data_IF_941091113898
#
_entry.id   IF_941091113898
#
_cell.length_a   1.000
_cell.length_b   1.000
_cell.length_c   1.000
_cell.angle_alpha   90.00
_cell.angle_beta   90.00
_cell.angle_gamma   90.00
#
_symmetry.space_group_name_H-M   'P 1'
#
loop_
_entity.id
_entity.type
_entity.pdbx_description
1 polymer ?
#
# COMPACT_ATOMS: atom_id res chain seq x y z
N UNK A 1 23.06 -20.07 -14.95
CA UNK A 1 21.95 -19.25 -14.74
C UNK A 1 21.08 -19.43 -13.81
N UNK A 2 19.59 -19.00 -13.99
CA UNK A 2 18.45 -19.18 -12.27
C UNK A 2 18.42 -20.67 -12.83
N UNK A 3 17.89 -21.48 -11.11
CA UNK A 3 17.33 -22.83 -11.14
C UNK A 3 16.11 -22.79 -11.16
N UNK A 4 15.11 -22.02 -11.50
CA UNK A 4 14.10 -21.43 -12.08
C UNK A 4 13.84 -20.62 -12.82
N UNK A 5 12.55 -20.26 -13.36
CA UNK A 5 12.30 -18.96 -13.48
C UNK A 5 11.23 -18.13 -12.72
N UNK A 6 10.57 -19.10 -12.05
CA UNK A 6 9.46 -19.04 -11.57
C UNK A 6 8.33 -19.97 -10.01
N UNK A 7 8.30 -19.87 -9.02
CA UNK A 7 7.71 -21.20 -7.85
C UNK A 7 6.06 -20.51 -8.07
N UNK A 8 5.48 -21.79 -7.64
CA UNK A 8 3.96 -21.46 -8.36
C UNK A 8 3.30 -22.29 -6.38
N UNK A 9 2.40 -21.82 -6.14
CA UNK A 9 1.87 -22.60 -4.82
C UNK A 9 0.49 -22.17 -5.03
N UNK A 10 -0.57 -23.38 -4.95
CA UNK A 10 -2.13 -23.40 -5.45
C UNK A 10 -2.61 -22.99 -4.06
N UNK A 11 -4.00 -22.22 -4.68
CA UNK A 11 -5.15 -21.98 -3.78
C UNK A 11 -5.05 -22.99 -2.52
N UNK A 12 -4.87 -22.75 -1.09
CA UNK A 12 -5.46 -23.62 -0.14
C UNK A 12 -5.89 -22.80 1.06
N UNK A 13 -7.08 -23.56 1.94
CA UNK A 13 -7.79 -22.71 2.99
C UNK A 13 -6.56 -23.00 3.90
N UNK A 14 -5.76 -23.44 4.37
CA UNK A 14 -4.71 -23.34 5.05
C UNK A 14 -3.68 -22.39 5.02
N UNK A 15 -3.81 -21.54 5.77
CA UNK A 15 -2.60 -20.24 5.63
C UNK A 15 -1.68 -20.48 6.41
N UNK A 16 -1.44 -21.88 7.00
CA UNK A 16 -0.10 -21.79 7.79
C UNK A 16 0.92 -22.69 6.07
N UNK A 17 0.25 -23.35 5.63
CA UNK A 17 0.95 -23.76 4.58
C UNK A 17 1.74 -22.25 3.29
N UNK A 18 0.55 -21.60 2.93
CA UNK A 18 0.89 -20.30 2.48
C UNK A 18 2.06 -19.94 2.68
N UNK A 19 2.18 -19.53 4.56
CA UNK A 19 3.48 -18.38 5.31
C UNK A 19 4.49 -19.67 5.66
N UNK A 20 4.33 -20.94 4.97
CA UNK A 20 5.62 -21.54 5.14
C UNK A 20 6.17 -21.81 3.99
N UNK A 21 5.24 -21.67 2.74
CA UNK A 21 6.06 -20.98 1.35
C UNK A 21 6.57 -20.24 1.40
N UNK A 22 6.38 -18.99 1.94
CA UNK A 22 6.49 -17.60 1.79
C UNK A 22 7.82 -17.94 2.44
N UNK A 23 8.14 -18.63 4.23
CA UNK A 23 9.41 -18.39 4.76
C UNK A 23 10.39 -18.84 3.94
N UNK A 24 10.06 -19.96 3.50
CA UNK A 24 11.27 -20.65 2.72
C UNK A 24 11.82 -20.47 1.15
N UNK A 25 11.07 -19.03 1.06
CA UNK A 25 11.75 -18.09 -0.47
C UNK A 25 13.00 -17.41 0.10
N UNK A 26 13.81 -17.50 -0.63
CA UNK A 26 15.02 -16.47 -0.44
C UNK A 26 15.18 -15.63 -2.24
N UNK A 27 15.25 -14.68 -1.71
CA UNK A 27 16.28 -13.66 -2.97
C UNK A 27 17.29 -14.11 -3.27
N UNK A 28 17.47 -14.85 -4.05
CA UNK A 28 18.76 -15.59 -4.66
C UNK A 28 18.80 -15.23 -6.44
N UNK A 29 19.54 -15.26 -7.03
CA UNK A 29 19.72 -14.95 -8.43
C UNK A 29 19.48 -13.54 -9.12
N UNK A 30 19.26 -13.53 -10.35
CA UNK A 30 19.09 -12.53 -11.34
C UNK A 30 20.44 -12.14 -11.79
N UNK A 31 20.42 -11.82 -13.23
CA UNK A 31 21.80 -11.59 -14.15
C UNK A 31 21.52 -10.29 -14.80
N UNK A 32 20.24 -9.61 -14.36
CA UNK A 32 20.06 -8.42 -15.20
C UNK A 32 19.21 -7.74 -14.04
N UNK A 33 18.77 -6.48 -14.04
CA UNK A 33 17.80 -5.66 -13.99
C UNK A 33 16.22 -5.71 -13.84
N UNK A 34 16.31 -5.69 -15.13
CA UNK A 34 14.24 -6.50 -15.75
C UNK A 34 13.98 -7.57 -14.81
N UNK A 35 13.00 -7.61 -14.25
CA UNK A 35 12.26 -9.01 -13.96
C UNK A 35 11.35 -10.08 -14.80
N UNK A 36 10.81 -10.94 -14.26
CA UNK A 36 9.89 -11.71 -14.87
C UNK A 36 8.56 -11.80 -14.97
N UNK A 37 8.47 -10.47 -15.00
CA UNK A 37 6.95 -10.40 -14.57
C UNK A 37 5.74 -11.41 -15.61
N UNK A 38 6.24 -11.13 -16.65
CA UNK A 38 5.19 -11.58 -17.96
C UNK A 38 5.11 -13.44 -17.35
N UNK A 39 6.47 -13.85 -17.10
CA UNK A 39 6.08 -15.00 -16.63
C UNK A 39 5.42 -15.69 -15.48
N UNK A 40 5.55 -14.54 -14.13
CA UNK A 40 4.71 -14.42 -12.98
C UNK A 40 3.49 -14.42 -13.15
N UNK A 41 2.76 -13.42 -13.85
CA UNK A 41 1.33 -13.03 -14.75
C UNK A 41 0.79 -14.16 -15.42
N UNK A 42 1.82 -15.02 -16.13
CA UNK A 42 1.22 -16.05 -16.80
C UNK A 42 0.93 -17.27 -16.20
N UNK A 43 2.25 -17.61 -15.38
CA UNK A 43 1.85 -18.55 -13.78
C UNK A 43 0.84 -18.38 -13.04
N UNK A 44 0.33 -17.38 -12.63
CA UNK A 44 -0.55 -16.53 -11.88
C UNK A 44 -1.92 -16.45 -12.47
N UNK A 45 -2.16 -16.18 -13.75
CA UNK A 45 -3.42 -16.71 -14.36
C UNK A 45 -3.67 -18.20 -14.76
N UNK A 46 -2.72 -18.50 -15.13
CA UNK A 46 -3.61 -19.49 -15.95
C UNK A 46 -3.13 -21.12 -15.55
N UNK A 47 -1.89 -21.09 -14.30
CA UNK A 47 -0.91 -22.13 -13.80
C UNK A 47 -2.09 -22.72 -12.47
N UNK A 48 -2.43 -21.80 -11.81
CA UNK A 48 -2.89 -21.97 -10.40
C UNK A 48 -4.59 -21.99 -10.58
N UNK A 49 -4.72 -23.14 -10.11
CA UNK A 49 -6.58 -23.80 -10.28
C UNK A 49 -7.28 -22.50 -9.01
N UNK A 50 -8.12 -22.07 -9.37
CA UNK A 50 -9.20 -20.71 -8.94
C UNK A 50 -10.46 -21.88 -8.46
N UNK A 51 -10.85 -21.16 -8.00
CA UNK A 51 -12.36 -21.56 -7.89
C UNK A 51 -13.11 -20.52 -8.60
N UNK A 52 -13.89 -20.98 -10.10
CA UNK A 52 -14.39 -20.47 -10.96
C UNK A 52 -15.48 -19.65 -9.87
N UNK A 53 -16.51 -20.33 -9.25
CA UNK A 53 -17.45 -19.58 -8.49
C UNK A 53 -17.14 -18.39 -7.39
N UNK A 54 -15.76 -18.38 -6.98
CA UNK A 54 -15.27 -17.33 -6.29
C UNK A 54 -15.46 -15.93 -6.65
N UNK A 55 -15.95 -15.67 -5.70
CA UNK A 55 -17.21 -13.93 -5.58
C UNK A 55 -16.00 -12.59 -6.27
N UNK A 56 -14.97 -12.42 -5.73
CA UNK A 56 -13.66 -12.20 -5.59
C UNK A 56 -12.13 -12.64 -6.32
N UNK A 57 -11.81 -12.24 -7.48
CA UNK A 57 -10.03 -12.86 -7.52
C UNK A 57 -9.53 -11.67 -7.60
N UNK A 58 -8.74 -11.59 -6.86
CA UNK A 58 -7.71 -10.53 -6.81
C UNK A 58 -6.15 -11.18 -6.72
N UNK A 59 -5.23 -10.57 -7.33
CA UNK A 59 -4.15 -11.02 -7.87
C UNK A 59 -3.16 -9.38 -7.47
N UNK A 60 -2.69 -9.78 -6.52
CA UNK A 60 -1.37 -8.75 -5.81
C UNK A 60 -0.19 -8.83 -7.06
N UNK A 61 0.60 -7.70 -7.06
CA UNK A 61 2.03 -7.95 -7.96
C UNK A 61 2.96 -7.01 -7.44
N UNK A 62 3.83 -7.11 -6.94
CA UNK A 62 4.62 -6.92 -5.98
C UNK A 62 5.61 -6.48 -6.66
N UNK A 63 6.20 -5.25 -7.13
CA UNK A 63 7.47 -5.12 -7.88
C UNK A 63 8.25 -3.89 -7.98
N UNK A 64 9.73 -4.05 -7.84
CA UNK A 64 10.44 -3.53 -7.31
C UNK A 64 11.53 -3.27 -8.39
N UNK A 65 11.59 -3.98 -9.88
CA UNK A 65 11.87 -3.59 -11.18
C UNK A 65 10.82 -4.19 -12.45
N UNK A 66 11.80 -3.14 -13.42
CA UNK A 66 10.70 -3.09 -14.63
C UNK A 66 10.43 -4.78 -15.09
N UNK A 67 9.62 -5.03 -15.83
CA UNK A 67 9.86 -6.25 -16.50
C UNK A 67 10.55 -5.91 -18.19
N UNK A 68 10.89 -6.92 -18.42
CA UNK A 68 11.99 -6.74 -19.57
C UNK A 68 10.63 -6.18 -21.24
N UNK A 69 11.33 -4.93 -21.33
CA UNK A 69 10.51 -4.47 -22.47
C UNK A 69 11.16 -4.78 -24.17
N UNK A 70 10.35 -4.96 -24.82
CA UNK A 70 10.50 -5.29 -26.28
C UNK A 70 8.63 -5.27 -26.61
N UNK A 71 8.58 -5.26 -27.88
CA UNK A 71 7.38 -5.12 -28.40
C UNK A 71 6.50 -6.35 -28.71
N UNK A 72 6.92 -7.33 -28.62
CA UNK A 72 6.54 -9.00 -28.65
C UNK A 72 5.98 -8.86 -27.04
N UNK A 73 6.68 -8.67 -26.01
CA UNK A 73 6.81 -8.82 -24.19
C UNK A 73 5.79 -7.56 -24.40
N UNK A 74 5.77 -5.97 -24.73
CA UNK A 74 4.18 -5.55 -24.36
C UNK A 74 3.26 -6.03 -24.52
N UNK A 75 3.26 -6.46 -25.83
CA UNK A 75 1.61 -6.66 -26.77
C UNK A 75 1.15 -8.35 -25.43
N UNK A 76 2.25 -9.17 -25.29
CA UNK A 76 2.07 -10.26 -23.84
C UNK A 76 1.41 -10.16 -22.67
N UNK A 77 2.14 -8.57 -22.35
CA UNK A 77 1.74 -8.15 -20.72
C UNK A 77 0.22 -7.69 -21.00
N UNK A 78 0.09 -6.77 -22.53
CA UNK A 78 -1.40 -6.16 -22.43
C UNK A 78 -2.87 -7.40 -23.12
N UNK A 79 -2.07 -8.51 -23.40
CA UNK A 79 -3.06 -9.83 -23.37
C UNK A 79 -3.21 -10.46 -22.23
N UNK A 80 -2.28 -10.51 -21.57
CA UNK A 80 -2.02 -11.03 -20.02
C UNK A 80 -3.37 -10.28 -19.46
N UNK A 81 -3.11 -8.77 -18.97
CA UNK A 81 -3.93 -7.82 -18.49
C UNK A 81 -5.59 -8.29 -19.15
N UNK A 82 -5.66 -8.13 -20.47
CA UNK A 82 -7.31 -8.70 -20.94
C UNK A 82 -7.53 -9.96 -20.61
N UNK A 83 -6.74 -11.22 -20.32
CA UNK A 83 -6.89 -12.76 -20.28
C UNK A 83 -7.37 -12.11 -18.52
N UNK A 84 -6.90 -11.62 -17.93
CA UNK A 84 -6.99 -11.14 -16.41
C UNK A 84 -8.55 -10.81 -16.41
N UNK A 85 -8.70 -9.63 -17.11
CA UNK A 85 -10.15 -9.16 -16.72
C UNK A 85 -11.05 -10.48 -17.14
N UNK A 86 -11.02 -10.68 -18.50
CA UNK A 86 -11.87 -11.76 -18.74
C UNK A 86 -12.31 -12.95 -18.02
N UNK A 87 -10.75 -13.29 -17.23
CA UNK A 87 -11.85 -14.27 -15.98
C UNK A 87 -11.62 -13.54 -14.97
N UNK A 88 -12.20 -12.24 -14.50
CA UNK A 88 -12.85 -11.49 -13.40
C UNK A 88 -11.47 -11.52 -12.52
N UNK A 89 -10.43 -11.13 -13.22
CA UNK A 89 -9.13 -11.47 -12.10
C UNK A 89 -8.87 -9.55 -12.42
N UNK A 90 -8.71 -9.22 -10.67
CA UNK A 90 -8.47 -7.56 -10.55
C UNK A 90 -7.42 -7.91 -10.08
N UNK A 91 -6.17 -7.17 -11.07
CA UNK A 91 -4.77 -6.67 -10.78
C UNK A 91 -4.71 -5.66 -9.64
N UNK A 92 -3.69 -5.82 -9.21
CA UNK A 92 -3.67 -4.75 -7.81
C UNK A 92 -2.16 -4.66 -7.85
N UNK A 93 -1.55 -4.17 -8.62
CA UNK A 93 -0.08 -3.57 -8.42
C UNK A 93 0.53 -2.64 -7.10
N UNK A 94 1.60 -3.34 -6.79
CA UNK A 94 1.95 -2.80 -5.64
C UNK A 94 3.76 -2.18 -6.12
N UNK A 95 3.87 -0.77 -6.57
CA UNK A 95 4.93 -0.62 -6.86
C UNK A 95 5.68 -0.15 -5.41
N UNK A 96 6.81 -0.70 -5.52
CA UNK A 96 8.03 -0.87 -4.64
C UNK A 96 9.59 0.42 -5.32
N UNK A 97 10.47 -0.07 -4.41
CA UNK A 97 11.56 1.27 -4.73
C UNK A 97 12.00 0.23 -6.22
N UNK A 98 13.11 1.18 -6.93
CA UNK A 98 13.66 0.81 -7.86
C UNK A 98 12.49 0.73 -9.36
N UNK A 99 11.98 1.39 -9.28
CA UNK A 99 10.66 1.26 -10.61
C UNK A 99 10.41 2.65 -11.23
N UNK A 100 10.62 3.12 -12.66
CA UNK A 100 10.60 3.92 -13.44
C UNK A 100 9.08 4.19 -13.84
N UNK A 101 9.10 5.24 -14.46
CA UNK A 101 7.69 5.98 -15.49
C UNK A 101 7.22 5.29 -16.45
N UNK A 102 7.81 4.22 -17.00
CA UNK A 102 7.31 3.08 -18.00
C UNK A 102 6.53 2.46 -16.97
N UNK A 103 7.34 1.69 -16.42
CA UNK A 103 6.66 0.58 -15.55
C UNK A 103 5.40 1.46 -14.53
N UNK A 104 5.27 2.55 -14.07
CA UNK A 104 4.21 3.13 -13.31
C UNK A 104 3.08 3.00 -14.13
N UNK A 105 3.28 3.23 -15.28
CA UNK A 105 2.42 3.51 -16.19
C UNK A 105 1.27 2.08 -16.72
N UNK A 106 2.87 1.16 -17.10
CA UNK A 106 1.95 -0.01 -17.50
C UNK A 106 1.17 -0.77 -16.54
N UNK A 107 1.83 -0.62 -14.99
CA UNK A 107 1.07 -1.34 -13.55
C UNK A 107 -0.29 -0.43 -13.56
N UNK A 108 -0.35 1.28 -13.90
CA UNK A 108 -1.87 1.56 -14.16
C UNK A 108 -2.49 1.66 -14.91
N UNK A 109 -1.96 1.28 -16.01
CA UNK A 109 -2.72 0.56 -17.14
C UNK A 109 -3.63 -1.10 -17.31
N UNK A 110 -2.51 -1.72 -16.42
CA UNK A 110 -3.09 -3.35 -15.84
C UNK A 110 -4.26 -3.20 -14.90
N UNK A 111 -4.11 -2.15 -13.93
CA UNK A 111 -5.22 -2.22 -13.09
C UNK A 111 -6.48 -1.34 -13.15
N UNK A 112 -6.68 -0.50 -14.56
CA UNK A 112 -7.88 0.36 -14.92
C UNK A 112 -8.25 -1.04 -15.97
N UNK A 113 -7.61 -1.16 -16.73
CA UNK A 113 -8.28 -2.69 -17.45
C UNK A 113 -8.82 -3.83 -16.95
N UNK A 114 -8.44 -4.49 -15.81
CA UNK A 114 -8.69 -5.37 -14.99
C UNK A 114 -9.58 -4.99 -13.70
N UNK A 115 -10.35 -3.57 -13.45
CA UNK A 115 -11.08 -2.76 -12.97
C UNK A 115 -10.28 -3.26 -11.19
N UNK A 116 -8.95 -2.97 -10.96
CA UNK A 116 -8.23 -2.79 -9.92
C UNK A 116 -7.69 -1.99 -9.71
N UNK A 117 -6.74 -1.68 -8.53
CA UNK A 117 -6.86 -0.52 -7.91
C UNK A 117 -5.07 -0.56 -7.87
N UNK A 118 -4.04 0.97 -8.58
CA UNK A 118 -2.47 0.59 -8.10
C UNK A 118 -2.45 1.34 -6.89
N UNK A 119 -1.33 0.70 -6.15
CA UNK A 119 -0.95 0.76 -5.51
C UNK A 119 0.61 1.14 -5.51
N UNK A 120 0.90 2.07 -4.21
CA UNK A 120 2.75 2.50 -4.40
C UNK A 120 3.19 2.74 -2.66
N UNK A 121 4.50 2.10 -2.93
CA UNK A 121 4.78 2.00 -1.49
C UNK A 121 5.46 3.77 -1.44
N UNK A 122 6.20 4.07 -0.31
CA UNK A 122 6.78 5.55 -0.44
C UNK A 122 7.73 5.57 0.60
N UNK A 123 8.54 6.26 0.51
CA UNK A 123 10.10 6.39 0.81
C UNK A 123 9.76 6.65 2.62
N UNK A 124 8.39 6.48 3.19
CA UNK A 124 8.34 6.43 4.29
C UNK A 124 8.42 5.66 5.36
N UNK A 125 8.60 4.27 4.46
CA UNK A 125 8.81 2.77 4.98
C UNK A 125 10.30 2.79 5.31
N UNK A 126 11.60 3.87 5.00
CA UNK A 126 12.57 3.82 5.04
C UNK A 126 13.16 2.48 5.04
N UNK A 127 12.60 1.22 4.19
CA UNK A 127 13.38 0.70 3.91
C UNK A 127 13.35 -0.06 1.92
N UNK A 128 14.51 -0.34 1.24
CA UNK A 128 14.48 -0.12 0.33
C UNK A 128 15.51 0.85 -0.68
N UNK A 129 15.93 0.74 -1.70
CA UNK A 129 16.13 1.95 -2.51
C UNK A 129 14.89 2.85 -2.40
N UNK A 130 15.68 4.41 -3.15
CA UNK A 130 14.73 5.48 -3.08
C UNK A 130 13.12 5.34 -3.94
N UNK A 131 12.11 5.07 -3.43
CA UNK A 131 10.64 5.30 -4.37
C UNK A 131 10.55 6.40 -5.68
N UNK A 132 9.98 6.11 -6.96
CA UNK A 132 9.74 7.22 -7.09
C UNK A 132 8.38 8.26 -6.92
N UNK A 133 8.54 9.54 -7.38
CA UNK A 133 7.28 10.30 -6.68
C UNK A 133 6.43 10.06 -7.39
N UNK A 134 5.56 9.50 -6.61
CA UNK A 134 4.06 10.00 -7.06
C UNK A 134 3.63 10.83 -8.41
N UNK A 135 2.62 10.25 -9.24
CA UNK A 135 2.29 11.34 -9.99
C UNK A 135 0.93 11.76 -9.70
N UNK A 136 0.79 11.59 -8.43
CA UNK A 136 -0.86 12.04 -8.07
C UNK A 136 -0.05 13.65 -7.02
N UNK A 137 -0.71 14.13 -7.02
CA UNK A 137 -0.60 15.54 -5.97
C UNK A 137 -1.47 15.01 -4.25
N UNK A 138 -2.15 14.41 -4.56
CA UNK A 138 -2.54 14.29 -3.01
C UNK A 138 -2.67 12.51 -3.00
N UNK A 139 -2.45 12.05 -2.25
CA UNK A 139 -2.12 10.39 -1.51
C UNK A 139 -2.57 10.48 -0.34
N UNK A 140 -2.90 9.06 0.31
CA UNK A 140 -3.04 9.22 1.98
C UNK A 140 -1.59 8.06 2.12
N UNK A 141 -1.09 8.39 2.67
CA UNK A 141 -0.07 7.34 3.68
C UNK A 141 -0.98 6.37 5.03
N UNK A 142 -0.64 5.17 4.27
CA UNK A 142 -0.97 4.39 5.12
C UNK A 142 -0.25 2.84 5.42
N UNK A 143 -0.38 1.92 6.61
CA UNK A 143 0.49 0.52 6.64
C UNK A 143 0.21 -0.02 5.58
N UNK A 144 1.22 -0.94 4.82
CA UNK A 144 1.26 -1.36 3.91
C UNK A 144 -0.28 -3.13 4.15
N UNK A 145 -0.25 -3.68 5.44
CA UNK A 145 -1.16 -4.47 5.47
C UNK A 145 -2.58 -3.81 5.86
N UNK A 146 -2.37 -2.76 6.44
CA UNK A 146 -3.91 -2.31 6.31
C UNK A 146 -4.61 -1.69 5.24
N UNK A 147 -3.54 -1.33 4.37
CA UNK A 147 -3.71 -0.38 2.83
C UNK A 147 -4.59 -2.37 2.03
N UNK A 148 -3.27 -3.36 2.24
CA UNK A 148 -3.81 -4.35 1.50
C UNK A 148 -5.11 -4.95 2.38
N UNK A 149 -5.25 -5.16 3.77
CA UNK A 149 -6.42 -5.34 4.16
C UNK A 149 -7.87 -4.68 3.91
N UNK A 150 -7.56 -3.05 3.65
CA UNK A 150 -9.10 -2.23 3.32
C UNK A 150 -9.15 -2.77 1.29
N UNK A 151 -7.92 -3.21 0.90
CA UNK A 151 -8.22 -3.34 -0.64
C UNK A 151 -9.34 -4.38 -0.50
N UNK A 152 -8.69 -5.95 0.15
CA UNK A 152 -9.45 -6.95 0.20
C UNK A 152 -10.98 -6.52 0.31
N UNK A 153 -11.00 -6.11 1.90
CA UNK A 153 -12.71 -5.75 2.24
C UNK A 153 -13.33 -4.89 1.23
N UNK A 154 -12.70 -4.13 0.10
CA UNK A 154 -13.60 -3.30 -0.61
C UNK A 154 -14.13 -3.99 -1.90
N UNK A 155 -13.30 -5.01 -2.24
CA UNK A 155 -13.67 -5.76 -3.45
C UNK A 155 -14.38 -6.76 -2.73
N UNK A 156 -14.12 -7.27 -1.77
CA UNK A 156 -14.95 -8.70 -1.09
C UNK A 156 -16.40 -8.31 -0.48
N UNK A 157 -16.61 -6.95 -0.15
CA UNK A 157 -17.69 -6.74 0.14
C UNK A 157 -19.02 -6.61 -0.70
N UNK A 158 -20.34 -7.58 0.38
CA UNK A 158 -21.51 -7.52 -0.31
C UNK A 158 -22.52 -6.19 -0.34
N UNK A 159 -22.23 -5.79 -1.36
CA UNK A 159 -23.53 -4.61 -1.47
C UNK A 159 -24.85 -5.52 -1.69
N UNK A 160 -25.14 -5.76 -0.30
CA UNK A 160 -26.39 -6.86 -0.40
C UNK A 160 -27.83 -5.56 -0.75
N UNK A 161 -28.71 -5.67 -2.21
CA UNK A 161 -29.70 -4.81 -1.79
C UNK A 161 -30.99 -6.13 -1.01
N UNK A 162 -29.99 -6.73 -0.13
CA UNK A 162 -31.29 -7.04 0.51
C UNK A 162 -30.80 -7.83 2.22
N UNK A 163 -31.37 -6.93 3.43
CA UNK A 163 -31.16 -6.74 4.87
C UNK A 163 -29.99 -7.96 5.13
N UNK A 164 -29.05 -7.38 5.25
CA UNK A 164 -27.89 -7.87 6.37
C UNK A 164 -28.25 -8.52 7.85
N UNK A 165 -29.32 -9.60 7.72
CA UNK A 165 -30.01 -9.69 9.05
C UNK A 165 -29.20 -11.72 9.63
N UNK A 166 -28.28 -11.56 8.73
CA UNK A 166 -28.30 -13.20 8.98
C UNK A 166 -27.08 -13.97 8.62
N UNK A 167 -25.68 -12.85 8.89
CA UNK A 167 -24.65 -13.49 8.82
C UNK A 167 -23.86 -12.95 10.24
N UNK A 168 -23.41 -14.51 10.36
CA UNK A 168 -22.65 -14.51 12.13
C UNK A 168 -21.38 -14.02 11.72
N UNK A 169 -21.19 -12.44 12.06
CA UNK A 169 -20.16 -11.76 11.82
C UNK A 169 -18.99 -12.05 12.99
N UNK A 170 -17.78 -12.37 12.76
CA UNK A 170 -17.01 -13.20 14.20
C UNK A 170 -16.96 -11.87 14.67
N UNK A 171 -17.62 -11.49 16.02
CA UNK A 171 -17.49 -10.39 16.75
C UNK A 171 -16.06 -9.90 17.36
N UNK A 172 -14.98 -10.73 17.25
CA UNK A 172 -13.61 -10.26 17.45
C UNK A 172 -13.32 -9.48 15.90
N UNK A 173 -13.52 -9.78 14.72
CA UNK A 173 -13.10 -8.78 13.72
C UNK A 173 -13.72 -7.17 13.68
N UNK A 174 -15.24 -7.61 14.45
CA UNK A 174 -16.22 -6.07 14.46
C UNK A 174 -15.15 -5.44 15.58
N UNK A 175 -14.63 -5.80 16.78
CA UNK A 175 -14.29 -4.51 17.53
C UNK A 175 -12.73 -4.72 17.20
N UNK A 176 -12.15 -4.87 16.48
CA UNK A 176 -10.50 -4.43 15.97
C UNK A 176 -11.17 -3.62 14.76
N UNK A 177 -11.96 -3.68 13.93
CA UNK A 177 -12.47 -3.18 12.92
C UNK A 177 -12.72 -1.67 13.42
N UNK A 178 -13.71 -1.55 14.58
CA UNK A 178 -14.50 -0.58 15.27
C UNK A 178 -13.15 0.29 15.90
N UNK A 179 -11.89 -0.57 16.24
CA UNK A 179 -11.19 0.49 17.06
C UNK A 179 -10.36 1.12 16.10
N UNK A 180 -10.24 0.36 14.95
CA UNK A 180 -9.11 1.30 13.74
C UNK A 180 -10.02 2.68 12.93
N UNK A 181 -11.02 1.81 12.82
CA UNK A 181 -11.95 3.12 11.89
C UNK A 181 -12.00 4.43 12.55
N UNK A 182 -11.68 4.51 13.76
CA UNK A 182 -12.23 5.74 14.64
C UNK A 182 -10.80 6.13 14.72
N UNK A 183 -9.79 6.20 14.90
CA UNK A 183 -8.29 6.93 14.74
C UNK A 183 -8.19 8.06 13.97
N UNK A 184 -8.99 9.21 13.95
CA UNK A 184 -8.71 10.08 13.20
C UNK A 184 -7.62 11.55 13.40
N UNK A 185 -6.75 12.22 13.12
CA UNK A 185 -6.34 13.66 13.18
C UNK A 185 -6.25 14.41 12.14
N UNK A 186 -6.20 15.65 12.45
CA UNK A 186 -6.16 17.01 12.11
C UNK A 186 -4.70 17.71 12.12
N UNK A 187 -4.54 18.15 11.51
CA UNK A 187 -3.37 19.61 11.97
C UNK A 187 -4.08 20.38 11.16
N UNK A 188 -3.85 21.75 11.60
CA UNK A 188 -4.44 22.91 11.29
C UNK A 188 -3.77 24.15 12.11
N UNK A 189 -3.54 25.33 11.37
CA UNK A 189 -4.14 25.61 10.58
C UNK A 189 -3.64 25.00 9.65
N UNK A 190 -3.20 24.84 8.39
CA UNK A 190 -2.39 24.01 7.35
C UNK A 190 -2.61 24.22 5.93
N UNK A 191 -1.89 25.47 4.88
CA UNK A 191 -0.49 25.97 5.29
C UNK A 191 -0.79 27.21 7.23
N UNK A 192 0.26 27.38 7.11
CA UNK A 192 0.45 27.84 8.80
C UNK A 192 1.10 29.58 8.39
N UNK A 193 1.43 30.27 9.53
CA UNK A 193 2.36 31.01 9.17
C UNK A 193 2.92 31.12 10.65
N UNK A 194 3.00 30.15 11.22
CA UNK A 194 3.61 30.14 12.96
C UNK A 194 2.45 28.79 13.30
N UNK A 195 1.89 29.41 14.41
CA UNK A 195 0.99 28.68 15.43
C UNK A 195 0.64 27.02 14.58
N UNK A 196 0.72 25.67 14.91
CA UNK A 196 -0.24 24.75 14.29
C UNK A 196 -0.85 24.00 15.67
N UNK A 197 -2.44 23.56 15.48
CA UNK A 197 -2.73 22.42 16.25
C UNK A 197 -2.62 21.03 15.79
N UNK A 198 -2.62 20.04 16.45
CA UNK A 198 -2.99 18.38 16.20
C UNK A 198 -3.66 18.21 17.20
N UNK A 199 -5.37 17.88 16.55
CA UNK A 199 -6.47 17.35 16.91
C UNK A 199 -6.10 15.71 16.99
N UNK A 200 -6.10 14.75 17.99
CA UNK A 200 -6.28 13.11 17.63
C UNK A 200 -7.06 12.85 18.48
N UNK A 201 -8.02 11.83 17.65
CA UNK A 201 -9.40 11.06 18.11
C UNK A 201 -8.93 10.62 19.37
N UNK A 202 -8.16 10.00 19.58
CA UNK A 202 -7.45 9.12 20.77
C UNK A 202 -6.21 9.82 21.44
N UNK A 203 -5.89 9.56 22.97
CA UNK A 203 -4.79 9.73 23.39
C UNK A 203 -3.04 9.16 22.97
N UNK A 204 -2.34 10.54 22.14
CA UNK A 204 -1.24 10.10 21.88
C UNK A 204 -0.05 10.28 22.70
N UNK A 205 0.71 9.62 22.80
CA UNK A 205 2.09 9.32 23.93
C UNK A 205 3.45 10.31 23.50
N UNK A 206 3.51 10.30 21.84
CA UNK A 206 4.88 11.31 21.95
C UNK A 206 4.25 12.00 20.29
N UNK A 207 4.84 13.18 20.37
CA UNK A 207 5.15 13.89 19.17
C UNK A 207 5.96 14.26 18.60
N UNK A 208 6.44 14.23 17.00
CA UNK A 208 7.55 14.62 16.53
C UNK A 208 7.70 15.28 15.30
N UNK A 209 8.56 16.16 15.45
CA UNK A 209 8.35 17.15 14.08
C UNK A 209 10.14 16.82 13.15
N UNK A 210 9.80 16.69 12.08
CA UNK A 210 11.47 16.33 11.17
C UNK A 210 10.94 17.82 10.30
N UNK A 211 11.71 17.46 9.21
CA UNK A 211 12.62 18.72 8.18
C UNK A 211 12.19 17.71 7.06
N UNK A 212 12.57 17.95 6.64
CA UNK A 212 12.29 17.36 4.77
C UNK A 212 13.82 16.23 4.76
N UNK A 213 14.80 16.23 5.18
CA UNK A 213 15.77 15.58 5.34
C UNK A 213 15.93 14.64 6.29
N UNK A 214 14.76 14.81 6.89
CA UNK A 214 14.47 13.83 8.23
C UNK A 214 15.25 13.41 9.67
N UNK A 215 15.58 15.52 9.34
CA UNK A 215 16.41 15.57 10.86
C UNK A 215 15.45 16.16 12.36
N UNK A 216 15.05 15.34 13.18
CA UNK A 216 14.83 15.92 14.21
C UNK A 216 14.45 17.28 15.13
N UNK A 217 13.30 17.72 14.88
CA UNK A 217 13.70 19.34 15.08
C UNK A 217 12.65 19.23 16.62
N UNK A 218 11.42 18.90 16.62
CA UNK A 218 10.82 19.23 17.72
C UNK A 218 10.27 17.08 17.90
N UNK A 219 10.33 17.32 19.83
CA UNK A 219 9.65 16.42 20.24
C UNK A 219 9.40 16.37 21.71
N UNK A 220 8.06 15.84 21.78
CA UNK A 220 7.15 15.75 22.85
C UNK A 220 6.78 14.63 22.95
N UNK A 221 7.18 14.75 24.44
CA UNK A 221 6.73 12.85 25.42
C UNK A 221 5.56 13.52 26.40
N UNK A 222 4.31 13.77 25.79
CA UNK A 222 2.81 13.93 26.77
C UNK A 222 1.87 13.67 26.62
N UNK A 223 0.68 12.60 26.58
CA UNK A 223 -0.22 11.98 26.95
C UNK A 223 -0.92 13.22 26.69
N UNK A 224 -1.53 13.28 25.73
CA UNK A 224 -2.73 14.57 25.28
C UNK A 224 -3.28 14.18 23.67
N UNK A 225 -4.62 14.49 23.64
CA UNK A 225 -5.29 14.59 22.65
C UNK A 225 -4.87 15.54 21.55
N UNK A 226 -4.72 16.33 22.01
CA UNK A 226 -4.02 17.95 21.57
C UNK A 226 -3.30 18.30 21.51
N UNK A 227 -2.18 19.03 20.98
CA UNK A 227 -0.90 19.07 20.66
C UNK A 227 -0.83 20.58 20.07
N UNK A 228 0.12 21.45 20.65
CA UNK A 228 0.35 23.03 19.52
C UNK A 228 2.11 23.02 18.97
N UNK A 229 2.11 23.20 18.20
CA UNK A 229 3.87 23.36 17.72
C UNK A 229 3.93 24.70 17.44
N UNK A 230 5.20 25.81 17.75
CA UNK A 230 4.95 26.93 17.13
C UNK A 230 5.73 26.53 16.50
N UNK A 231 5.96 27.13 14.99
CA UNK A 231 6.79 26.87 13.74
C UNK A 231 7.38 28.46 13.63
N UNK A 232 7.42 29.58 14.35
CA UNK A 232 6.94 31.16 14.20
C UNK A 232 8.68 30.73 13.89
N UNK A 233 9.84 30.37 14.82
CA UNK A 233 11.19 30.33 14.87
C UNK A 233 11.66 29.82 13.71
N UNK A 234 10.90 28.65 12.55
CA UNK A 234 11.08 28.07 11.70
C UNK A 234 11.27 28.81 10.42
N UNK A 235 11.77 28.10 9.75
CA UNK A 235 12.37 28.60 7.80
C UNK A 235 10.61 28.34 6.94
N UNK A 236 10.35 28.89 6.41
CA UNK A 236 9.13 28.36 5.61
C UNK A 236 9.94 27.36 4.67
N UNK A 237 8.99 25.75 5.08
CA UNK A 237 9.52 24.73 4.13
C UNK A 237 7.65 23.77 4.76
N UNK A 238 8.25 22.52 4.20
CA UNK A 238 7.44 21.73 4.64
C UNK A 238 7.47 20.84 5.85
N UNK A 239 7.42 20.58 7.08
CA UNK A 239 7.88 19.74 8.05
C UNK A 239 6.61 18.24 7.99
N UNK A 240 7.49 17.80 8.70
CA UNK A 240 6.51 16.27 9.10
C UNK A 240 6.33 15.97 10.39
N UNK A 241 5.08 15.83 11.01
CA UNK A 241 4.42 15.49 12.08
C UNK A 241 4.53 13.71 12.23
N UNK A 242 4.81 13.13 13.03
CA UNK A 242 4.82 11.89 13.35
C UNK A 242 3.72 11.84 15.00
N UNK A 243 2.80 11.28 15.27
CA UNK A 243 2.07 11.13 16.53
C UNK A 243 2.10 9.55 16.72
N UNK A 244 2.25 9.42 18.24
CA UNK A 244 2.13 7.67 19.16
C UNK A 244 1.27 7.24 19.38
N UNK A 245 0.23 6.64 19.12
CA UNK A 245 -1.20 6.35 19.68
C UNK A 245 -1.23 4.71 19.89
N UNK A 246 -0.88 4.60 21.23
CA UNK A 246 -0.48 2.93 21.45
C UNK A 246 0.44 2.58 20.49
N UNK A 247 0.13 1.27 19.81
CA UNK A 247 1.32 0.90 18.71
C UNK A 247 0.92 1.39 17.10
N UNK A 248 0.09 2.65 17.12
CA UNK A 248 0.24 3.15 16.05
C UNK A 248 0.56 4.27 16.02
N UNK A 249 1.12 4.82 14.08
CA UNK A 249 2.01 6.16 14.46
C UNK A 249 0.84 6.88 13.41
N UNK A 250 1.00 7.79 13.51
CA UNK A 250 0.02 9.09 12.58
C UNK A 250 1.13 10.17 12.06
N UNK A 251 1.24 9.93 10.37
CA UNK A 251 2.18 10.70 9.84
C UNK A 251 1.34 11.90 8.85
N UNK A 252 1.90 12.82 9.37
CA UNK A 252 1.11 14.20 8.50
C UNK A 252 1.94 15.18 7.94
N UNK A 253 1.73 16.20 7.50
CA UNK A 253 2.83 17.06 6.53
C UNK A 253 2.17 18.49 7.07
N UNK A 254 2.68 19.88 7.54
CA UNK A 254 2.61 20.86 7.97
C UNK A 254 3.42 21.99 6.68
N UNK A 255 2.24 22.97 5.83
CA UNK A 255 3.41 23.48 5.33
C UNK A 255 3.63 25.07 5.87
N UNK A 256 5.02 25.49 6.05
CA UNK A 256 4.81 26.53 6.63
C UNK A 256 5.01 27.94 5.58
N UNK A 257 4.19 28.77 5.66
CA UNK A 257 4.31 29.83 4.51
C UNK A 257 3.91 31.11 5.60
N UNK A 258 4.49 32.22 4.58
CA UNK A 258 4.53 33.82 5.24
C UNK A 258 3.50 34.40 4.67
#
# INVERSE_FOLDING_TARGET
GDEYLNKNFDFTSDISNVISFIQKQKANGGGDYPEAVIEGLEASIDKINRDDDARTKLLFILLDAPPHYDDEKIIKLQNLAKKAAEKGIRIIPVAASGMDKSTEFLMRAMALETNGTYLFITNHSGIGNDHIEPSTESYKVEMLNDLILRIILQYSEINDCLSIENYPINTKIEEKIKDDVTLTWSIYPNPTQGLVTIDISKEATELYMYDTTGKLLFYQDKKDKQFQIDLTGFPNAIYYIKAMVKDKQLFGKVIKKK
#
